data_IF_483625584425
#
_entry.id   IF_483625584425
#
_cell.length_a   1.000
_cell.length_b   1.000
_cell.length_c   1.000
_cell.angle_alpha   90.00
_cell.angle_beta   90.00
_cell.angle_gamma   90.00
#
_symmetry.space_group_name_H-M   'P 1'
#
loop_
_entity.id
_entity.type
_entity.pdbx_description
1 polymer ?
#
# COMPACT_ATOMS: atom_id res chain seq x y z
N UNK A 1 -21.15 -52.58 -51.78
CA UNK A 1 -20.10 -53.41 -51.83
C UNK A 1 -20.30 -53.68 -50.23
N UNK A 2 -20.38 -55.08 -50.29
CA UNK A 2 -20.74 -56.04 -48.83
C UNK A 2 -19.42 -56.40 -48.28
N UNK A 3 -19.05 -56.51 -46.91
CA UNK A 3 -18.19 -57.44 -46.75
C UNK A 3 -18.14 -57.41 -45.18
N UNK A 4 -19.07 -57.96 -44.76
CA UNK A 4 -18.93 -58.77 -43.24
C UNK A 4 -17.35 -58.97 -42.10
N UNK A 5 -17.63 -59.12 -41.08
CA UNK A 5 -16.53 -60.25 -40.38
C UNK A 5 -15.43 -59.04 -39.52
N UNK A 6 -15.51 -60.02 -38.29
CA UNK A 6 -16.09 -60.72 -37.66
C UNK A 6 -16.00 -60.27 -35.76
N UNK A 7 -16.96 -61.20 -34.96
CA UNK A 7 -16.81 -60.95 -33.30
C UNK A 7 -14.93 -61.74 -33.27
N UNK A 8 -14.73 -60.99 -32.27
CA UNK A 8 -14.01 -61.50 -30.93
C UNK A 8 -14.54 -61.21 -29.96
N UNK A 9 -15.12 -61.78 -28.78
CA UNK A 9 -15.17 -60.92 -27.56
C UNK A 9 -14.18 -61.34 -26.69
N UNK A 10 -14.02 -60.36 -25.83
CA UNK A 10 -13.12 -59.96 -24.71
C UNK A 10 -14.10 -60.21 -23.57
N UNK A 11 -14.55 -60.97 -23.23
CA UNK A 11 -15.24 -61.23 -21.57
C UNK A 11 -14.24 -60.72 -21.27
N UNK A 12 -14.56 -60.17 -19.84
CA UNK A 12 -14.54 -60.00 -18.56
C UNK A 12 -12.88 -59.30 -18.13
N UNK A 13 -12.87 -58.25 -17.84
CA UNK A 13 -11.91 -57.89 -16.54
C UNK A 13 -12.72 -56.74 -15.85
N UNK A 14 -13.78 -56.76 -14.86
CA UNK A 14 -14.85 -55.83 -13.98
C UNK A 14 -13.38 -56.35 -13.26
N UNK A 15 -12.32 -55.30 -12.97
CA UNK A 15 -11.36 -55.83 -11.65
C UNK A 15 -11.62 -54.22 -11.31
N UNK A 16 -13.08 -54.44 -10.46
CA UNK A 16 -13.30 -53.73 -9.02
C UNK A 16 -12.02 -54.06 -7.98
N UNK A 17 -10.84 -53.76 -8.38
CA UNK A 17 -10.45 -53.84 -7.24
C UNK A 17 -10.87 -51.99 -6.84
N UNK A 18 -11.09 -52.45 -5.43
CA UNK A 18 -11.51 -51.78 -4.27
C UNK A 18 -10.29 -50.48 -3.94
N UNK A 19 -9.61 -49.63 -5.50
CA UNK A 19 -8.69 -48.60 -5.17
C UNK A 19 -9.73 -47.68 -4.02
N UNK A 20 -9.37 -47.38 -2.82
CA UNK A 20 -9.64 -46.20 -2.14
C UNK A 20 -10.04 -45.11 -3.09
N UNK A 21 -11.15 -44.43 -2.61
CA UNK A 21 -11.35 -43.59 -3.42
C UNK A 21 -10.80 -42.23 -2.98
N UNK A 22 -10.14 -41.21 -4.10
CA UNK A 22 -9.48 -40.73 -3.45
C UNK A 22 -9.84 -39.19 -3.61
N UNK A 23 -8.80 -37.85 -3.48
CA UNK A 23 -9.35 -36.38 -3.35
C UNK A 23 -9.99 -36.07 -4.42
N UNK A 24 -9.11 -36.86 -5.68
CA UNK A 24 -9.23 -35.72 -7.17
C UNK A 24 -10.80 -36.70 -7.23
N UNK A 25 -11.12 -38.16 -7.15
CA UNK A 25 -12.59 -38.28 -7.83
C UNK A 25 -13.73 -37.77 -6.72
N UNK A 26 -13.47 -37.91 -5.59
CA UNK A 26 -14.37 -36.64 -4.54
C UNK A 26 -14.57 -35.58 -4.99
N UNK A 27 -13.78 -34.99 -6.11
CA UNK A 27 -13.87 -33.69 -5.91
C UNK A 27 -14.60 -33.78 -7.12
N UNK A 28 -14.41 -34.46 -8.16
CA UNK A 28 -15.12 -34.49 -9.73
C UNK A 28 -17.06 -34.94 -9.37
N UNK A 29 -16.81 -36.09 -7.92
CA UNK A 29 -18.24 -36.02 -7.70
C UNK A 29 -18.48 -35.81 -6.23
N UNK A 30 -18.93 -34.56 -5.69
CA UNK A 30 -19.39 -33.86 -4.91
C UNK A 30 -20.23 -34.51 -3.81
N UNK A 31 -21.18 -35.31 -4.82
CA UNK A 31 -22.64 -35.92 -3.78
C UNK A 31 -22.12 -37.27 -3.24
N UNK A 32 -20.78 -37.87 -3.79
CA UNK A 32 -20.24 -39.40 -3.26
C UNK A 32 -19.49 -38.61 -2.33
N UNK A 33 -18.80 -37.63 -2.49
CA UNK A 33 -18.15 -36.85 -1.52
C UNK A 33 -18.75 -36.75 -0.17
N UNK A 34 -19.68 -36.01 -0.03
CA UNK A 34 -21.15 -35.61 1.25
C UNK A 34 -21.51 -36.82 1.27
N UNK A 35 -21.94 -37.86 0.51
CA UNK A 35 -22.64 -39.16 1.22
C UNK A 35 -21.38 -39.87 2.05
N UNK A 36 -20.32 -40.27 1.32
CA UNK A 36 -18.94 -40.40 2.45
C UNK A 36 -18.84 -39.74 3.47
N UNK A 37 -18.36 -38.47 3.35
CA UNK A 37 -18.12 -37.74 4.83
C UNK A 37 -19.32 -37.98 5.71
N UNK A 38 -20.60 -38.04 5.57
CA UNK A 38 -21.76 -38.23 6.38
C UNK A 38 -22.12 -39.46 6.88
N UNK A 39 -21.05 -40.75 6.08
CA UNK A 39 -20.84 -42.08 6.63
C UNK A 39 -19.75 -41.67 8.02
N UNK A 40 -18.88 -41.10 7.74
CA UNK A 40 -18.09 -40.80 8.35
C UNK A 40 -18.05 -40.19 9.49
N UNK A 41 -18.85 -39.05 9.57
CA UNK A 41 -19.40 -38.14 10.22
C UNK A 41 -20.09 -39.38 11.85
N UNK A 42 -21.26 -40.13 10.94
CA UNK A 42 -21.78 -41.25 11.92
C UNK A 42 -20.73 -42.08 12.50
N UNK A 43 -19.61 -42.93 11.71
CA UNK A 43 -18.96 -43.66 12.61
C UNK A 43 -17.83 -43.15 13.26
N UNK A 44 -17.53 -41.50 13.57
CA UNK A 44 -16.67 -41.35 14.33
C UNK A 44 -18.01 -41.08 15.71
N UNK A 45 -19.03 -40.06 15.41
CA UNK A 45 -20.34 -40.02 16.17
C UNK A 45 -20.61 -41.38 17.27
N UNK A 46 -20.61 -42.64 16.49
CA UNK A 46 -20.40 -44.03 17.15
C UNK A 46 -19.87 -44.01 18.12
N UNK A 47 -18.48 -44.03 17.42
CA UNK A 47 -17.18 -43.81 18.31
C UNK A 47 -17.21 -43.05 19.77
N UNK A 48 -17.67 -42.09 19.33
CA UNK A 48 -17.55 -40.69 20.50
C UNK A 48 -18.36 -40.58 21.48
N UNK A 49 -19.40 -41.87 21.36
CA UNK A 49 -20.77 -41.84 21.89
C UNK A 49 -20.79 -43.35 22.80
N UNK A 50 -19.66 -44.57 22.20
CA UNK A 50 -19.18 -45.65 22.82
C UNK A 50 -17.82 -45.39 23.68
N UNK A 51 -17.30 -43.80 23.65
CA UNK A 51 -16.18 -43.88 24.58
C UNK A 51 -14.98 -44.75 23.81
N UNK A 52 -14.95 -45.21 22.33
CA UNK A 52 -14.24 -46.02 21.82
C UNK A 52 -13.34 -45.49 21.19
N UNK A 53 -11.69 -45.01 21.53
CA UNK A 53 -10.58 -44.35 21.05
C UNK A 53 -10.12 -44.41 20.03
N UNK A 54 -10.44 -46.13 19.94
CA UNK A 54 -9.12 -46.66 18.91
C UNK A 54 -10.21 -46.64 17.80
N UNK A 55 -11.56 -46.60 17.77
CA UNK A 55 -12.62 -46.69 16.38
C UNK A 55 -12.50 -44.91 16.29
N UNK A 56 -12.78 -44.57 17.15
CA UNK A 56 -12.68 -42.59 16.84
C UNK A 56 -11.29 -42.56 16.02
N UNK A 57 -9.90 -42.65 16.37
CA UNK A 57 -8.86 -42.63 15.77
C UNK A 57 -8.90 -43.24 14.20
N UNK A 58 -9.06 -44.32 14.27
CA UNK A 58 -9.16 -44.87 13.11
C UNK A 58 -9.71 -44.75 11.92
N UNK A 59 -11.55 -43.68 12.13
CA UNK A 59 -11.85 -42.63 11.12
C UNK A 59 -11.70 -41.88 10.82
N UNK A 60 -10.66 -40.82 11.99
CA UNK A 60 -9.59 -40.10 11.61
C UNK A 60 -8.43 -40.15 10.79
N UNK A 61 -7.88 -41.54 10.67
CA UNK A 61 -6.96 -41.96 9.72
C UNK A 61 -7.93 -42.65 8.33
N UNK A 62 -9.07 -42.77 8.35
CA UNK A 62 -9.30 -43.44 7.26
C UNK A 62 -9.12 -42.63 5.88
N UNK A 63 -8.59 -43.37 4.94
CA UNK A 63 -7.78 -42.46 3.22
C UNK A 63 -9.40 -41.54 3.01
N UNK A 64 -10.60 -42.51 2.82
CA UNK A 64 -11.22 -41.86 2.35
C UNK A 64 -12.27 -41.06 2.80
N UNK A 65 -12.66 -40.97 4.25
CA UNK A 65 -12.75 -40.09 4.92
C UNK A 65 -12.28 -39.24 5.16
N UNK A 66 -10.38 -38.97 5.13
CA UNK A 66 -9.88 -37.83 4.89
C UNK A 66 -10.24 -37.39 3.38
N UNK A 67 -10.10 -37.98 2.64
CA UNK A 67 -10.16 -37.34 0.94
C UNK A 67 -11.33 -37.06 0.87
N UNK A 68 -12.80 -37.65 1.13
CA UNK A 68 -13.84 -36.89 1.09
C UNK A 68 -14.52 -35.94 1.82
N UNK A 69 -13.29 -35.51 3.01
CA UNK A 69 -13.20 -34.37 3.60
C UNK A 69 -12.90 -33.17 3.10
N UNK A 70 -11.54 -33.24 2.28
CA UNK A 70 -10.91 -33.15 1.72
C UNK A 70 -11.26 -31.91 0.46
N UNK A 71 -11.93 -33.12 -0.29
CA UNK A 71 -12.63 -32.46 -1.18
C UNK A 71 -14.08 -31.82 -1.28
N UNK A 72 -15.08 -31.67 -0.08
CA UNK A 72 -15.34 -30.88 0.34
C UNK A 72 -15.31 -29.54 0.75
N UNK A 73 -13.97 -29.58 1.59
CA UNK A 73 -13.05 -28.44 1.93
C UNK A 73 -12.93 -27.83 0.53
N UNK A 74 -11.61 -28.63 -0.11
CA UNK A 74 -11.47 -27.68 -1.45
C UNK A 74 -12.73 -27.21 -2.30
N UNK A 75 -14.01 -27.74 -2.60
CA UNK A 75 -15.06 -27.58 -3.36
C UNK A 75 -15.82 -26.22 -2.70
N UNK A 76 -15.99 -26.49 -1.50
CA UNK A 76 -16.47 -25.29 -0.79
C UNK A 76 -15.70 -23.81 -0.77
N UNK A 77 -13.92 -23.81 -1.11
CA UNK A 77 -13.17 -22.95 -2.05
C UNK A 77 -13.42 -22.67 -2.85
N UNK A 78 -13.46 -23.64 -3.43
CA UNK A 78 -14.03 -22.87 -5.38
C UNK A 78 -15.00 -22.44 -5.56
N UNK A 79 -16.35 -22.96 -4.90
CA UNK A 79 -17.72 -22.35 -5.01
C UNK A 79 -17.47 -20.95 -4.22
N UNK A 80 -16.66 -20.66 -3.24
CA UNK A 80 -16.66 -19.56 -2.65
C UNK A 80 -15.69 -18.62 -3.87
N UNK A 81 -14.99 -19.01 -4.92
CA UNK A 81 -14.12 -18.57 -5.43
C UNK A 81 -15.16 -18.17 -6.78
N UNK A 82 -15.70 -18.69 -7.20
CA UNK A 82 -16.63 -18.44 -7.91
C UNK A 82 -18.03 -17.80 -7.91
N UNK A 83 -18.59 -17.53 -6.85
CA UNK A 83 -19.67 -16.73 -6.28
C UNK A 83 -18.94 -15.37 -6.20
N UNK A 84 -17.61 -15.32 -5.56
CA UNK A 84 -16.61 -13.95 -5.59
C UNK A 84 -16.51 -13.45 -6.89
N UNK A 85 -15.84 -14.18 -8.09
CA UNK A 85 -15.69 -13.83 -9.46
C UNK A 85 -16.70 -13.47 -10.04
N UNK A 86 -18.28 -14.26 -9.64
CA UNK A 86 -19.43 -13.73 -10.47
C UNK A 86 -19.92 -12.57 -9.66
N UNK A 87 -19.86 -12.51 -8.79
CA UNK A 87 -19.94 -11.12 -7.63
C UNK A 87 -19.62 -9.50 -8.74
N UNK A 88 -18.17 -10.20 -8.91
CA UNK A 88 -17.00 -8.91 -8.76
C UNK A 88 -18.17 -8.84 -10.64
N UNK A 89 -17.74 -10.09 -11.57
CA UNK A 89 -17.97 -9.96 -12.82
C UNK A 89 -19.95 -9.24 -12.46
N UNK A 90 -20.61 -8.84 -12.24
CA UNK A 90 -21.81 -8.26 -11.87
C UNK A 90 -21.97 -7.08 -11.73
N UNK A 91 -21.01 -6.70 -10.59
CA UNK A 91 -20.70 -5.32 -9.40
C UNK A 91 -20.01 -4.60 -10.67
N UNK A 92 -19.09 -5.02 -11.58
CA UNK A 92 -18.30 -4.45 -12.66
C UNK A 92 -19.08 -4.41 -14.18
N UNK A 93 -20.37 -5.21 -14.52
CA UNK A 93 -20.77 -4.59 -14.95
C UNK A 93 -22.46 -3.40 -15.28
N UNK A 94 -22.50 -3.77 -13.86
CA UNK A 94 -23.18 -2.29 -13.13
C UNK A 94 -22.72 -0.85 -13.13
N UNK A 95 -21.36 -1.11 -13.26
CA UNK A 95 -20.28 -0.25 -12.41
C UNK A 95 -20.34 0.66 -13.91
N UNK A 96 -20.60 -0.13 -14.82
CA UNK A 96 -20.10 -0.04 -16.07
C UNK A 96 -21.13 0.71 -16.96
N UNK A 97 -22.27 0.61 -16.54
CA UNK A 97 -23.60 0.50 -17.48
C UNK A 97 -23.73 1.99 -16.34
N UNK A 98 -23.52 1.91 -15.02
CA UNK A 98 -23.72 3.19 -14.61
C UNK A 98 -22.85 4.44 -15.13
N UNK A 99 -21.80 3.91 -15.39
CA UNK A 99 -20.79 4.68 -16.02
C UNK A 99 -21.11 5.62 -17.27
N UNK A 100 -21.48 4.60 -18.11
CA UNK A 100 -21.82 5.12 -19.60
C UNK A 100 -23.24 5.60 -19.32
N UNK A 101 -23.94 6.12 -18.39
CA UNK A 101 -24.65 6.98 -18.60
C UNK A 101 -24.20 8.52 -17.84
N UNK A 102 -23.03 8.10 -16.73
CA UNK A 102 -22.54 10.07 -16.40
C UNK A 102 -21.56 10.04 -17.20
N UNK A 103 -21.10 9.02 -18.03
CA UNK A 103 -20.19 9.92 -19.29
C UNK A 103 -20.72 10.61 -20.20
N UNK A 104 -21.97 9.99 -20.50
CA UNK A 104 -23.04 11.09 -21.22
C UNK A 104 -22.82 12.78 -20.92
N UNK A 105 -23.03 12.61 -19.31
CA UNK A 105 -23.67 14.00 -18.51
C UNK A 105 -22.44 14.73 -18.02
N UNK A 106 -20.67 14.32 -17.99
CA UNK A 106 -19.70 14.50 -18.33
C UNK A 106 -18.89 14.81 -19.16
N UNK A 107 -19.07 14.26 -20.46
CA UNK A 107 -17.99 14.14 -21.79
C UNK A 107 -17.61 15.56 -21.56
N UNK A 108 -18.19 16.85 -21.72
CA UNK A 108 -17.67 18.08 -21.99
C UNK A 108 -16.91 18.67 -21.07
N UNK A 109 -16.91 18.10 -19.71
CA UNK A 109 -16.45 18.73 -18.53
C UNK A 109 -15.04 18.89 -18.21
N UNK A 110 -14.29 19.68 -18.06
CA UNK A 110 -12.98 19.52 -17.67
C UNK A 110 -13.25 19.03 -16.14
N UNK A 111 -11.61 18.77 -15.93
CA UNK A 111 -11.08 18.40 -14.74
C UNK A 111 -11.76 19.08 -13.24
N UNK A 112 -11.99 20.48 -13.42
CA UNK A 112 -12.16 21.07 -12.13
C UNK A 112 -13.84 21.31 -12.18
N UNK A 113 -14.44 21.50 -13.41
CA UNK A 113 -16.00 21.24 -13.24
C UNK A 113 -16.25 19.58 -13.07
N UNK A 114 -15.83 18.89 -13.20
CA UNK A 114 -15.93 17.30 -12.89
C UNK A 114 -15.37 17.33 -10.98
N UNK A 115 -14.35 18.02 -10.67
CA UNK A 115 -14.13 17.88 -9.28
C UNK A 115 -15.29 18.89 -8.63
N UNK A 116 -15.81 20.02 -9.38
CA UNK A 116 -17.27 20.79 -8.87
C UNK A 116 -18.28 19.74 -8.36
N UNK A 117 -18.41 19.24 -9.64
CA UNK A 117 -19.85 18.37 -9.65
C UNK A 117 -19.45 17.05 -8.70
N UNK A 118 -18.55 16.61 -8.39
CA UNK A 118 -18.25 15.14 -7.55
C UNK A 118 -18.13 15.59 -6.23
N UNK A 119 -17.23 16.89 -5.90
CA UNK A 119 -17.35 17.14 -4.27
C UNK A 119 -18.88 18.01 -3.78
N UNK A 120 -19.75 18.32 -4.88
CA UNK A 120 -21.03 18.54 -4.18
C UNK A 120 -21.97 17.58 -4.36
N UNK A 121 -21.23 16.30 -4.89
CA UNK A 121 -22.52 15.38 -4.73
C UNK A 121 -22.75 14.61 -3.59
N UNK A 122 -23.58 13.50 -3.07
CA UNK A 122 -23.71 12.93 -2.03
C UNK A 122 -22.66 11.60 -2.06
N UNK A 123 -22.03 11.17 -3.08
CA UNK A 123 -20.86 10.64 -3.32
C UNK A 123 -19.45 10.67 -2.40
N UNK A 124 -19.12 12.36 -2.80
CA UNK A 124 -18.37 13.09 -1.77
C UNK A 124 -18.19 12.75 -0.39
N UNK A 125 -19.77 12.67 -0.03
CA UNK A 125 -20.24 12.78 1.41
C UNK A 125 -19.84 11.73 2.54
N UNK A 126 -19.67 10.68 1.58
CA UNK A 126 -19.89 9.42 2.10
C UNK A 126 -18.02 8.88 2.70
N UNK A 127 -18.37 8.39 3.78
CA UNK A 127 -17.09 7.93 4.12
C UNK A 127 -16.71 6.64 3.54
N UNK A 128 -17.58 5.62 3.37
CA UNK A 128 -17.52 4.83 2.39
C UNK A 128 -18.92 4.73 1.67
N UNK A 129 -18.26 4.12 0.33
CA UNK A 129 -19.28 3.72 -0.77
C UNK A 129 -19.48 2.43 -1.06
N UNK A 130 -21.12 2.31 -0.45
CA UNK A 130 -21.16 0.83 -0.08
C UNK A 130 -20.82 -0.10 -1.96
N UNK A 131 -20.32 -1.23 -1.65
CA UNK A 131 -20.40 -1.99 -3.09
C UNK A 131 -21.77 -2.25 -4.10
N UNK A 132 -22.77 -1.93 -3.20
CA UNK A 132 -24.21 -2.05 -4.72
C UNK A 132 -24.38 -0.21 -4.41
N UNK A 133 -23.76 0.42 -4.57
CA UNK A 133 -24.42 2.17 -5.00
C UNK A 133 -23.37 2.46 -6.21
N UNK A 134 -23.95 1.47 -7.04
CA UNK A 134 -23.11 1.48 -8.38
C UNK A 134 -22.84 2.69 -8.99
N UNK A 135 -24.07 4.06 -8.42
CA UNK A 135 -23.82 5.30 -9.15
C UNK A 135 -22.37 6.00 -8.93
N UNK A 136 -22.90 6.06 -7.17
CA UNK A 136 -21.17 6.48 -6.53
C UNK A 136 -19.74 5.91 -6.96
N UNK A 137 -19.64 4.75 -7.16
CA UNK A 137 -18.83 4.06 -7.78
C UNK A 137 -18.22 4.88 -9.17
N UNK A 138 -18.94 4.65 -9.75
CA UNK A 138 -19.22 5.49 -11.65
C UNK A 138 -18.72 6.62 -11.36
N UNK A 139 -19.14 7.21 -10.68
CA UNK A 139 -18.89 8.67 -10.00
C UNK A 139 -17.07 8.78 -10.01
N UNK A 140 -17.07 8.17 -9.08
CA UNK A 140 -15.94 8.26 -8.60
C UNK A 140 -14.61 7.67 -9.37
N UNK A 141 -14.77 6.83 -10.05
CA UNK A 141 -14.19 6.43 -11.58
C UNK A 141 -13.96 7.30 -12.12
N UNK A 142 -15.01 8.10 -12.63
CA UNK A 142 -14.88 9.53 -13.87
C UNK A 142 -14.23 10.26 -12.64
N UNK A 143 -14.40 10.68 -11.48
CA UNK A 143 -13.46 11.76 -10.82
C UNK A 143 -12.37 11.70 -10.75
N UNK A 144 -11.94 10.05 -10.49
CA UNK A 144 -10.17 10.33 -10.34
C UNK A 144 -9.42 9.73 -11.62
N UNK A 145 -9.83 9.45 -12.67
CA UNK A 145 -9.62 9.73 -13.98
C UNK A 145 -9.56 11.05 -14.27
N UNK A 146 -10.23 12.31 -13.90
CA UNK A 146 -10.17 13.55 -14.46
C UNK A 146 -9.48 13.82 -13.39
N UNK A 147 -9.57 13.89 -12.34
CA UNK A 147 -8.68 14.07 -11.10
C UNK A 147 -7.06 13.86 -11.49
N UNK A 148 -6.85 12.64 -12.02
CA UNK A 148 -5.45 12.18 -12.30
C UNK A 148 -5.07 13.45 -13.98
N UNK A 149 -5.85 12.99 -15.12
CA UNK A 149 -5.63 14.02 -15.86
C UNK A 149 -5.57 15.29 -14.94
N UNK A 150 -5.95 16.10 -14.41
CA UNK A 150 -5.86 17.65 -13.85
C UNK A 150 -4.57 17.41 -13.13
N UNK A 151 -4.35 16.67 -12.43
CA UNK A 151 -2.70 16.57 -11.89
C UNK A 151 -1.66 16.46 -13.22
N UNK A 152 -2.00 15.70 -13.99
CA UNK A 152 -0.73 15.30 -14.70
C UNK A 152 -0.56 16.77 -15.76
N UNK A 153 -1.71 17.59 -16.07
CA UNK A 153 -1.77 18.67 -16.36
C UNK A 153 -0.69 20.22 -15.32
N UNK A 154 -1.12 19.87 -13.93
CA UNK A 154 -0.68 20.85 -13.03
C UNK A 154 0.87 20.50 -13.46
N UNK A 155 1.25 19.02 -13.50
CA UNK A 155 3.31 18.81 -13.00
C UNK A 155 3.94 18.99 -14.47
N UNK A 156 3.15 20.04 -15.38
CA UNK A 156 4.00 20.26 -16.61
C UNK A 156 4.55 21.82 -15.92
N UNK A 157 3.89 22.33 -14.67
CA UNK A 157 4.36 23.53 -13.68
C UNK A 157 5.73 23.23 -13.18
N UNK A 158 6.70 23.89 -12.76
CA UNK A 158 7.05 23.98 -11.74
C UNK A 158 6.59 24.19 -10.11
N UNK A 159 7.41 23.98 -9.51
CA UNK A 159 6.77 23.60 -7.98
C UNK A 159 6.63 25.54 -7.53
N UNK A 160 7.45 26.35 -7.88
CA UNK A 160 7.27 27.88 -8.05
C UNK A 160 5.92 28.16 -8.53
N UNK A 161 5.72 27.91 -9.49
CA UNK A 161 4.52 28.37 -10.68
C UNK A 161 2.94 27.41 -10.05
N UNK A 162 3.27 26.65 -9.86
CA UNK A 162 1.86 25.64 -8.63
C UNK A 162 1.64 26.47 -7.44
N UNK A 163 2.58 27.01 -6.51
CA UNK A 163 2.04 27.60 -5.08
C UNK A 163 2.37 29.03 -5.69
N UNK A 164 2.37 29.46 -6.73
CA UNK A 164 2.26 30.98 -6.70
C UNK A 164 0.56 30.96 -7.44
N UNK A 165 0.00 29.87 -8.32
CA UNK A 165 -1.09 29.59 -8.55
C UNK A 165 -2.35 29.51 -7.85
N UNK A 166 -1.83 28.99 -6.54
CA UNK A 166 -2.78 28.62 -5.32
C UNK A 166 -4.11 29.06 -5.20
N UNK A 167 -4.37 30.89 -5.76
CA UNK A 167 -5.07 31.69 -5.39
C UNK A 167 -6.37 30.83 -6.56
N UNK A 168 -5.92 30.12 -7.91
CA UNK A 168 -6.93 29.82 -8.51
C UNK A 168 -7.26 29.03 -8.78
N UNK A 169 -6.81 27.91 -7.38
CA UNK A 169 -7.43 26.74 -7.47
C UNK A 169 -7.85 26.38 -5.46
N UNK A 170 -7.58 27.08 -4.85
CA UNK A 170 -7.83 27.28 -3.84
C UNK A 170 -8.83 28.73 -2.74
N UNK A 171 -9.23 29.14 -3.57
CA UNK A 171 -9.74 30.26 -2.81
C UNK A 171 -11.16 30.14 -2.45
N UNK A 172 -12.41 29.46 -3.39
CA UNK A 172 -13.72 29.34 -3.30
C UNK A 172 -13.72 27.84 -2.91
N UNK A 173 -12.75 27.10 -2.58
CA UNK A 173 -13.31 25.55 -2.30
C UNK A 173 -11.94 24.87 -1.97
N UNK A 174 -11.78 24.19 -0.99
CA UNK A 174 -10.79 23.87 0.01
C UNK A 174 -10.69 22.43 0.56
N UNK A 175 -12.19 21.57 0.35
CA UNK A 175 -12.64 20.27 0.47
C UNK A 175 -11.66 19.87 -0.15
N UNK A 176 -12.03 18.21 0.31
CA UNK A 176 -11.51 16.71 -0.13
C UNK A 176 -12.45 16.73 -1.49
N UNK A 177 -11.69 16.30 -2.12
CA UNK A 177 -12.12 16.06 -4.05
C UNK A 177 -11.91 17.47 -4.67
N UNK A 178 -12.15 18.88 -4.25
CA UNK A 178 -12.23 19.89 -5.38
C UNK A 178 -11.06 20.08 -5.92
N UNK A 179 -11.08 21.20 -6.64
CA UNK A 179 -9.69 21.35 -7.39
C UNK A 179 -8.73 21.89 -6.88
N UNK A 180 -8.84 22.19 -5.26
CA UNK A 180 -7.67 22.25 -4.51
C UNK A 180 -6.90 21.13 -4.20
N UNK A 181 -7.71 20.12 -4.05
CA UNK A 181 -7.24 18.70 -3.40
C UNK A 181 -6.45 18.31 -4.70
N UNK A 182 -6.92 18.35 -5.75
CA UNK A 182 -6.14 18.13 -7.11
C UNK A 182 -4.80 18.81 -7.15
N UNK A 183 -4.73 20.04 -6.95
CA UNK A 183 -3.60 20.61 -7.01
C UNK A 183 -2.72 20.59 -5.73
N UNK A 184 -3.39 20.65 -4.61
CA UNK A 184 -2.25 20.06 -3.38
C UNK A 184 -1.53 18.68 -3.53
N UNK A 185 -2.37 18.00 -4.43
CA UNK A 185 -1.83 16.77 -4.81
C UNK A 185 -0.26 17.33 -5.63
N UNK A 186 -0.80 17.96 -6.90
CA UNK A 186 0.36 18.10 -8.10
C UNK A 186 1.23 18.97 -6.86
N UNK A 187 1.31 19.96 -5.92
CA UNK A 187 2.33 20.60 -5.29
C UNK A 187 3.06 19.49 -4.65
N UNK A 188 2.60 18.18 -4.19
CA UNK A 188 3.30 17.54 -3.15
C UNK A 188 4.15 16.82 -4.08
N UNK A 189 3.63 16.19 -5.05
CA UNK A 189 4.10 15.61 -6.15
C UNK A 189 5.55 16.20 -6.99
N UNK A 190 5.18 17.00 -7.19
CA UNK A 190 6.54 18.11 -7.84
C UNK A 190 7.27 18.50 -6.81
N UNK A 191 6.39 18.74 -5.16
CA UNK A 191 7.71 19.03 -4.22
C UNK A 191 8.91 18.07 -4.11
N UNK A 192 8.27 16.90 -4.35
CA UNK A 192 9.06 15.71 -3.72
C UNK A 192 10.01 15.38 -4.62
N UNK A 193 9.88 15.61 -6.27
CA UNK A 193 10.86 15.49 -7.49
C UNK A 193 11.88 16.64 -7.27
N UNK A 194 11.52 17.75 -7.34
CA UNK A 194 12.32 19.32 -7.00
C UNK A 194 13.28 18.79 -5.36
N UNK A 195 12.89 18.31 -4.62
CA UNK A 195 13.91 18.36 -3.54
C UNK A 195 14.28 17.34 -3.20
N UNK A 196 14.03 16.07 -4.31
CA UNK A 196 14.78 15.25 -3.72
C UNK A 196 16.17 15.34 -4.93
N UNK A 197 16.01 16.33 -6.16
CA UNK A 197 17.11 16.48 -6.31
C UNK A 197 18.03 17.24 -5.90
N UNK A 198 17.64 17.89 -4.86
CA UNK A 198 18.74 19.24 -3.93
C UNK A 198 19.53 17.80 -2.79
N UNK A 199 20.97 18.12 -2.48
CA UNK A 199 21.53 18.17 -1.17
C UNK A 199 21.22 18.28 0.21
N UNK A 200 21.33 17.96 1.30
CA UNK A 200 21.02 18.09 2.47
C UNK A 200 21.23 19.47 2.80
N UNK A 201 22.15 19.91 2.59
CA UNK A 201 22.80 21.35 2.83
C UNK A 201 22.03 22.46 2.30
N UNK A 202 22.09 22.22 0.92
CA UNK A 202 20.61 22.52 -0.06
C UNK A 202 18.90 22.77 0.74
N UNK A 203 18.28 21.64 1.19
CA UNK A 203 17.30 21.43 1.70
C UNK A 203 17.18 21.88 2.78
N UNK A 204 18.05 22.39 3.83
CA UNK A 204 18.12 22.98 4.87
C UNK A 204 18.18 24.45 4.71
N UNK A 205 18.96 25.11 3.78
CA UNK A 205 18.49 26.08 3.20
C UNK A 205 17.45 26.79 2.91
N UNK A 206 16.86 26.06 2.42
CA UNK A 206 15.00 26.12 2.07
C UNK A 206 14.38 26.27 2.69
N UNK A 207 14.47 25.67 4.15
CA UNK A 207 13.04 25.87 5.37
C UNK A 207 12.68 26.63 5.58
N UNK A 208 12.91 28.02 6.03
CA UNK A 208 12.77 29.07 5.92
C UNK A 208 11.89 29.73 5.13
N UNK A 209 11.89 29.60 3.61
CA UNK A 209 11.34 30.17 2.82
C UNK A 209 10.09 29.37 2.51
N UNK A 210 10.43 27.88 2.81
CA UNK A 210 8.96 26.84 2.58
C UNK A 210 8.05 27.14 3.97
N UNK A 211 8.83 26.55 5.15
CA UNK A 211 8.28 26.21 6.25
C UNK A 211 8.35 27.37 7.37
N UNK A 212 8.13 28.78 6.80
CA UNK A 212 7.93 30.16 7.80
C UNK A 212 6.24 30.09 7.43
N UNK A 213 5.32 30.35 8.81
CA UNK A 213 3.91 30.63 8.67
C UNK A 213 3.49 31.21 8.28
N UNK A 214 2.37 31.17 7.36
CA UNK A 214 1.90 32.12 6.31
C UNK A 214 2.57 32.33 4.92
N UNK A 215 3.53 31.42 4.85
CA UNK A 215 4.60 31.57 3.62
C UNK A 215 3.42 31.22 2.55
N UNK A 216 3.65 31.85 1.32
CA UNK A 216 2.91 30.80 0.16
C UNK A 216 3.47 29.93 -0.16
N UNK A 217 4.42 29.41 -0.02
CA UNK A 217 4.71 28.39 -0.17
C UNK A 217 4.51 26.95 0.48
N UNK A 218 3.89 27.21 1.65
CA UNK A 218 3.66 26.37 2.91
C UNK A 218 2.98 25.08 2.99
N UNK A 219 2.08 25.15 1.82
CA UNK A 219 2.05 23.90 1.29
C UNK A 219 2.81 22.98 1.05
N UNK A 220 3.89 22.81 0.56
CA UNK A 220 5.57 22.41 0.17
C UNK A 220 6.08 21.79 1.18
N UNK A 221 6.04 22.16 2.81
CA UNK A 221 7.19 22.58 3.34
C UNK A 221 6.69 20.49 4.43
N UNK A 222 5.62 20.03 4.62
CA UNK A 222 5.87 18.82 5.18
C UNK A 222 6.81 17.79 4.19
N UNK A 223 6.37 18.16 2.59
CA UNK A 223 7.33 17.39 1.76
C UNK A 223 8.83 17.54 1.66
N UNK A 224 9.44 19.32 2.00
CA UNK A 224 10.30 19.49 2.25
C UNK A 224 10.98 19.06 3.26
N UNK A 225 10.60 18.74 4.75
CA UNK A 225 10.80 18.06 5.69
C UNK A 225 10.94 16.22 5.82
N UNK A 226 9.87 15.91 4.91
CA UNK A 226 9.96 14.77 4.53
C UNK A 226 11.10 14.16 4.18
N UNK A 227 11.68 14.77 2.99
CA UNK A 227 12.91 14.79 1.88
C UNK A 227 14.01 14.87 2.76
N UNK A 228 14.14 16.04 3.41
CA UNK A 228 15.08 16.51 4.74
C UNK A 228 15.53 15.21 5.20
N UNK A 229 14.56 14.63 5.94
CA UNK A 229 14.47 13.34 6.92
C UNK A 229 15.02 12.51 6.24
N UNK A 230 14.59 12.03 5.18
CA UNK A 230 15.12 11.02 4.70
C UNK A 230 16.22 10.85 4.33
N UNK A 231 17.40 12.37 3.72
CA UNK A 231 18.38 12.89 3.11
C UNK A 231 19.65 12.52 4.35
N UNK A 232 18.66 12.97 5.77
CA UNK A 232 19.30 13.48 7.23
C UNK A 232 19.91 11.54 7.69
N UNK A 233 18.98 11.04 7.77
CA UNK A 233 19.14 9.18 8.30
C UNK A 233 19.84 8.84 7.03
N UNK A 234 20.04 8.79 5.98
CA UNK A 234 21.04 8.29 4.83
C UNK A 234 22.31 9.17 5.64
N UNK A 235 23.17 10.00 5.37
CA UNK A 235 23.92 10.46 5.75
C UNK A 235 24.40 10.03 7.11
N UNK A 236 23.64 9.79 7.96
CA UNK A 236 23.73 9.26 9.11
C UNK A 236 24.12 7.46 9.31
N UNK A 237 23.34 6.98 8.70
CA UNK A 237 23.79 5.51 8.31
C UNK A 237 24.97 5.34 7.54
N UNK A 238 25.32 6.58 6.75
CA UNK A 238 26.94 6.83 6.08
C UNK A 238 27.71 6.84 6.78
N UNK A 239 27.73 7.40 7.76
CA UNK A 239 28.69 7.94 8.66
C UNK A 239 28.91 7.07 10.13
N UNK A 240 27.74 6.31 9.74
CA UNK A 240 27.95 4.88 10.70
C UNK A 240 28.62 3.81 10.15
N UNK A 241 28.51 3.55 8.91
CA UNK A 241 29.19 2.67 8.37
C UNK A 241 30.79 3.05 7.87
N UNK A 242 30.96 4.66 7.74
CA UNK A 242 32.40 4.60 7.19
C UNK A 242 33.07 5.49 8.82
N UNK A 243 33.49 5.10 9.79
CA UNK A 243 34.01 5.59 10.78
C UNK A 243 35.30 6.83 10.37
N UNK A 244 35.94 6.70 9.63
CA UNK A 244 36.86 7.61 8.91
C UNK A 244 36.32 9.04 8.68
N UNK A 245 34.89 8.69 7.51
CA UNK A 245 34.48 10.03 7.24
C UNK A 245 33.15 10.65 8.56
N UNK A 246 32.67 9.66 9.35
CA UNK A 246 32.67 10.63 10.62
C UNK A 246 33.46 11.05 11.24
N UNK A 247 34.34 10.78 11.80
CA UNK A 247 35.73 10.53 12.57
C UNK A 247 36.11 12.40 12.22
N UNK A 248 36.50 12.36 10.67
CA UNK A 248 36.74 13.80 10.10
C UNK A 248 36.06 14.92 9.88
N UNK A 249 34.44 14.53 10.08
CA UNK A 249 33.76 15.68 10.04
C UNK A 249 32.88 15.88 11.52
N UNK A 250 33.23 15.00 12.16
CA UNK A 250 32.74 15.26 13.89
C UNK A 250 34.00 16.28 14.07
N UNK A 251 35.19 15.51 13.98
CA UNK A 251 36.55 16.74 14.48
C UNK A 251 36.41 18.25 13.91
N UNK A 252 36.25 18.14 12.64
CA UNK A 252 36.19 19.51 12.12
C UNK A 252 34.48 20.21 13.23
N UNK A 253 33.82 19.92 13.66
CA UNK A 253 33.14 20.30 14.31
C UNK A 253 33.58 20.68 15.95
N UNK A 254 34.29 20.10 16.57
CA UNK A 254 34.80 20.05 17.43
C UNK A 254 36.15 21.53 17.54
N UNK A 255 36.83 21.38 16.15
CA UNK A 255 37.74 22.72 16.03
C UNK A 255 37.28 23.62 15.82
N UNK A 256 35.78 23.70 14.93
CA UNK A 256 35.12 24.81 14.71
C UNK A 256 34.95 25.59 16.22
N UNK A 257 34.23 24.71 17.06
CA UNK A 257 33.82 24.96 18.27
C UNK A 257 34.77 25.31 19.35
N UNK A 258 36.01 24.57 19.20
CA UNK A 258 37.26 24.80 20.26
C UNK A 258 37.30 26.44 20.09
N UNK A 259 37.38 27.15 18.68
CA UNK A 259 37.66 28.20 18.26
C UNK A 259 37.25 29.84 19.26
N UNK A 260 35.55 28.88 18.97
CA UNK A 260 34.95 30.10 19.59
C UNK A 260 35.03 29.65 21.18
N UNK A 261 35.27 29.25 21.92
CA UNK A 261 35.51 28.62 23.49
C UNK A 261 34.17 28.21 23.82
N UNK A 262 33.86 28.03 25.36
CA UNK A 262 33.12 27.56 25.93
C UNK A 262 32.15 28.54 26.98
N UNK A 263 31.85 29.64 26.52
CA UNK A 263 31.19 30.86 27.34
C UNK A 263 29.89 31.10 27.79
N UNK A 264 29.10 31.17 28.36
CA UNK A 264 27.59 31.69 27.97
C UNK A 264 27.43 33.03 26.71
N UNK A 265 28.38 33.78 26.50
CA UNK A 265 28.69 35.01 25.94
C UNK A 265 28.24 34.36 24.98
N UNK A 266 28.93 33.42 24.18
CA UNK A 266 29.10 32.98 22.79
C UNK A 266 28.02 31.64 22.55
N UNK A 267 26.93 31.87 23.04
CA UNK A 267 26.48 30.58 22.87
C UNK A 267 25.61 30.23 21.55
N UNK A 268 25.16 31.51 21.18
CA UNK A 268 24.49 31.78 19.81
C UNK A 268 25.07 31.24 18.75
N UNK A 269 26.89 31.57 18.87
CA UNK A 269 27.91 31.06 17.60
C UNK A 269 28.25 29.88 17.89
N UNK A 270 27.84 29.15 19.31
CA UNK A 270 28.50 27.73 19.29
C UNK A 270 26.99 27.32 18.75
N UNK A 271 25.93 27.02 18.97
CA UNK A 271 24.30 26.89 18.31
C UNK A 271 24.53 27.06 16.67
N UNK A 272 24.77 27.85 16.02
CA UNK A 272 25.40 28.56 14.78
C UNK A 272 25.97 27.48 14.13
N UNK A 273 27.05 26.53 15.15
CA UNK A 273 27.78 24.96 14.45
C UNK A 273 27.11 24.21 14.49
N UNK A 274 26.74 24.07 15.92
CA UNK A 274 26.04 22.72 16.78
C UNK A 274 24.93 22.48 16.21
N UNK A 275 24.14 23.03 15.67
CA UNK A 275 23.18 23.24 14.73
C UNK A 275 22.69 22.58 13.44
N UNK A 276 24.12 22.97 13.27
CA UNK A 276 23.85 23.40 11.28
C UNK A 276 24.69 21.72 10.69
N UNK A 277 24.44 21.08 9.59
CA UNK A 277 25.56 20.42 9.02
C UNK A 277 26.40 20.60 8.62
N UNK A 278 27.10 19.58 9.50
CA UNK A 278 27.22 18.47 9.33
C UNK A 278 27.48 18.07 10.81
N UNK A 279 27.37 18.77 11.82
CA UNK A 279 27.41 18.59 13.19
C UNK A 279 26.33 17.87 14.12
N UNK A 280 25.26 18.43 13.61
CA UNK A 280 23.69 17.18 14.50
C UNK A 280 23.99 15.46 13.83
N UNK A 281 23.94 15.87 12.58
CA UNK A 281 24.54 14.04 11.60
C UNK A 281 25.67 13.51 12.49
N UNK A 282 26.73 14.18 12.11
CA UNK A 282 27.70 13.16 13.10
C UNK A 282 27.78 12.88 14.48
N UNK A 283 27.29 13.92 15.11
CA UNK A 283 26.88 13.88 16.96
C UNK A 283 26.16 12.21 16.85
N UNK A 284 24.44 12.61 16.11
CA UNK A 284 23.76 11.18 15.90
C UNK A 284 24.44 9.90 15.50
N UNK A 285 25.22 10.00 14.52
CA UNK A 285 25.47 9.25 14.13
C UNK A 285 27.01 8.08 15.55
N UNK A 286 27.70 9.23 15.26
CA UNK A 286 28.38 8.65 17.41
C UNK A 286 27.48 8.07 17.98
N UNK A 287 26.49 8.60 18.59
CA UNK A 287 25.58 7.96 19.54
C UNK A 287 24.93 6.78 18.71
N UNK A 288 24.57 6.44 17.36
CA UNK A 288 24.23 5.37 16.87
C UNK A 288 25.17 3.94 17.29
N UNK A 289 26.70 4.57 17.14
CA UNK A 289 27.60 3.88 17.09
C UNK A 289 28.21 3.52 19.18
N UNK A 290 27.10 3.77 19.96
CA UNK A 290 27.48 3.54 21.23
C UNK A 290 28.52 4.20 21.60
N UNK A 291 28.45 5.22 21.40
CA UNK A 291 29.91 6.05 21.99
C UNK A 291 29.49 7.01 23.01
N UNK A 292 30.41 7.46 23.60
CA UNK A 292 29.58 8.31 24.82
C UNK A 292 29.02 9.53 24.13
N UNK A 293 28.22 10.05 24.92
CA UNK A 293 27.79 11.62 24.56
C UNK A 293 28.77 12.33 24.98
N UNK A 294 29.14 13.62 23.47
CA UNK A 294 30.13 14.27 23.87
C UNK A 294 29.50 15.49 22.98
N UNK A 295 29.49 16.51 23.66
CA UNK A 295 28.87 17.72 22.97
C UNK A 295 30.18 18.57 22.46
N UNK A 296 31.10 17.94 21.31
CA UNK A 296 31.55 18.85 20.60
C UNK A 296 32.85 18.65 21.35
N UNK A 297 33.16 18.48 22.90
CA UNK A 297 34.63 18.62 23.75
C UNK A 297 35.84 18.22 23.35
N UNK A 298 35.50 16.74 22.40
CA UNK A 298 37.01 15.42 22.57
C UNK A 298 36.75 15.63 21.08
N UNK A 299 38.23 15.27 20.41
CA UNK A 299 38.13 14.41 18.68
C UNK A 299 38.29 13.48 19.20
N UNK A 300 37.65 12.67 17.87
CA UNK A 300 37.69 11.27 17.62
C UNK A 300 38.82 10.67 17.23
N UNK A 301 39.12 9.69 18.21
CA UNK A 301 40.38 8.59 17.49
C UNK A 301 40.28 7.56 16.51
#
# INVERSE_FOLDING_TARGET
>A
MKKSILFLGLSTLVLTGCSEKDKAYYLSHIDDAKTKFKQCEKRMFEAMSSRDQEKFEAVGKDKECVAAEQALREDRKIQAEKKRLEEEALQKAEVSKARKQLDKKFANLDWKETAYQYVNSDCAKKFFIAPNNYECRAFKEIYDEKAEQGKQELLKNSLEQLVTSKKAYCSKDQRRYSACDIWKSAVKEQSKVEFSALDFDQLHRQSNKYCNYGSQYYDACSTLEEVAREKENMIIDQYVKNYESLKKDYNQCVTKLAKIGDSYKVYKQRAEIAENYPCPQAHLARLKLGLPFDNFKTLMD
#
